data_IF_072434538429
#
_entry.id   IF_072434538429
#
_cell.length_a   1.000
_cell.length_b   1.000
_cell.length_c   1.000
_cell.angle_alpha   90.00
_cell.angle_beta   90.00
_cell.angle_gamma   90.00
#
_symmetry.space_group_name_H-M   'P 1'
#
loop_
_entity.id
_entity.type
_entity.pdbx_description
1 polymer ?
#
# COMPACT_ATOMS: atom_id res chain seq x y z
N UNK A 1 15.38 -11.75 48.39
CA UNK A 1 14.41 -12.57 47.57
C UNK A 1 13.53 -11.53 46.79
N UNK A 2 13.28 -9.96 47.28
CA UNK A 2 12.90 -9.64 46.52
C UNK A 2 13.26 -9.11 45.21
N UNK A 3 14.78 -8.43 45.30
CA UNK A 3 15.38 -8.15 44.39
C UNK A 3 15.73 -9.56 43.33
N UNK A 4 15.71 -10.90 43.50
CA UNK A 4 15.71 -11.00 42.27
C UNK A 4 14.43 -11.60 41.68
N UNK A 5 13.15 -11.52 42.31
CA UNK A 5 12.13 -11.39 41.76
C UNK A 5 11.82 -10.06 41.06
N UNK A 6 12.42 -9.44 41.44
CA UNK A 6 12.15 -8.10 40.42
C UNK A 6 13.00 -8.36 38.83
N UNK A 7 14.42 -8.99 39.29
CA UNK A 7 15.10 -9.25 37.75
C UNK A 7 14.03 -10.02 36.98
N UNK A 8 13.88 -11.22 37.48
CA UNK A 8 13.23 -12.32 36.52
C UNK A 8 12.35 -11.65 35.95
N UNK A 9 11.08 -10.68 36.64
CA UNK A 9 9.74 -10.33 36.02
C UNK A 9 10.18 -8.85 35.29
N UNK A 10 11.17 -8.33 35.39
CA UNK A 10 12.30 -7.28 34.34
C UNK A 10 12.26 -8.08 33.07
N UNK A 11 13.58 -9.04 33.46
CA UNK A 11 13.51 -10.02 32.10
C UNK A 11 12.76 -10.62 31.21
N UNK A 12 11.84 -11.06 31.93
CA UNK A 12 10.45 -11.72 30.86
C UNK A 12 9.74 -10.36 30.03
N UNK A 13 9.31 -9.26 30.88
CA UNK A 13 8.57 -8.35 30.60
C UNK A 13 9.69 -7.89 28.77
N UNK A 14 10.81 -7.86 29.27
CA UNK A 14 11.90 -7.11 28.23
C UNK A 14 11.88 -7.91 26.91
N UNK A 15 12.24 -9.37 26.90
CA UNK A 15 12.21 -10.45 26.16
C UNK A 15 10.55 -10.62 25.83
N UNK A 16 9.34 -10.68 26.45
CA UNK A 16 8.71 -11.01 25.90
C UNK A 16 7.79 -10.20 25.29
N UNK A 17 8.41 -8.89 25.96
CA UNK A 17 7.70 -7.63 24.73
C UNK A 17 8.14 -7.48 23.52
N UNK A 18 9.62 -7.56 23.46
CA UNK A 18 10.24 -7.94 22.29
C UNK A 18 9.94 -8.83 21.23
N UNK A 19 9.71 -9.92 22.15
CA UNK A 19 8.97 -11.18 20.64
C UNK A 19 7.28 -10.80 20.38
N UNK A 20 6.79 -10.70 21.53
CA UNK A 20 5.66 -9.88 20.77
C UNK A 20 5.28 -8.93 19.52
N UNK A 21 6.04 -8.13 20.37
CA UNK A 21 6.77 -6.84 19.30
C UNK A 21 6.56 -7.31 17.80
N UNK A 22 8.01 -7.97 18.10
CA UNK A 22 8.43 -8.81 16.45
C UNK A 22 7.15 -9.34 15.68
N UNK A 23 6.16 -10.45 16.53
CA UNK A 23 5.29 -10.98 16.00
C UNK A 23 4.32 -9.89 15.48
N UNK A 24 3.54 -9.41 16.15
CA UNK A 24 3.07 -8.34 15.64
C UNK A 24 3.77 -7.08 14.51
N UNK A 25 4.71 -7.05 14.61
CA UNK A 25 4.95 -5.92 12.99
C UNK A 25 5.28 -7.02 11.92
N UNK A 26 5.74 -8.18 12.14
CA UNK A 26 5.55 -9.47 11.24
C UNK A 26 3.89 -9.37 10.52
N UNK A 27 3.43 -9.52 11.38
CA UNK A 27 1.58 -9.55 11.19
C UNK A 27 1.43 -8.33 10.48
N UNK A 28 1.80 -6.98 10.95
CA UNK A 28 1.13 -5.80 10.59
C UNK A 28 1.92 -5.35 9.17
N UNK A 29 3.17 -6.32 8.38
CA UNK A 29 3.74 -6.31 7.52
C UNK A 29 2.89 -5.93 6.20
N UNK A 30 2.41 -7.36 6.06
CA UNK A 30 1.58 -6.97 5.15
C UNK A 30 0.54 -6.24 4.97
N UNK A 31 -0.38 -6.04 5.73
CA UNK A 31 -1.12 -4.97 6.21
C UNK A 31 -0.42 -3.32 5.73
N UNK A 32 1.29 -3.12 6.18
CA UNK A 32 1.32 -1.85 5.50
C UNK A 32 1.51 -1.66 4.42
N UNK A 33 2.29 -3.02 3.78
CA UNK A 33 3.12 -2.84 2.02
C UNK A 33 1.87 -2.84 1.05
N UNK A 34 -0.06 -3.63 1.65
CA UNK A 34 -0.77 -3.04 1.09
C UNK A 34 -1.60 -1.61 1.16
N UNK A 35 -1.42 -1.28 2.33
CA UNK A 35 -2.04 0.31 2.87
C UNK A 35 -0.55 1.19 1.80
N UNK A 36 0.60 1.18 1.36
CA UNK A 36 1.52 1.92 1.04
C UNK A 36 1.19 2.02 -0.33
N UNK A 37 1.37 0.71 -0.82
CA UNK A 37 0.89 0.26 -2.56
C UNK A 37 -0.71 1.35 -2.86
N UNK A 38 -2.06 1.51 -2.09
CA UNK A 38 -2.62 1.64 -2.59
C UNK A 38 -2.65 3.27 -2.45
N UNK A 39 -1.76 3.69 -1.34
CA UNK A 39 -1.29 5.04 -1.08
C UNK A 39 -0.60 5.58 -2.24
N UNK A 40 -0.13 5.16 -2.67
CA UNK A 40 1.22 5.21 -4.23
C UNK A 40 0.50 5.02 -5.28
N UNK A 41 -0.22 4.58 -5.20
CA UNK A 41 -1.47 4.21 -6.55
C UNK A 41 -2.61 5.81 -6.59
N UNK A 42 -2.89 6.51 -5.43
CA UNK A 42 -3.96 7.17 -5.38
C UNK A 42 -3.08 8.55 -5.41
N UNK A 43 -1.49 8.45 -5.19
CA UNK A 43 -0.92 9.75 -5.94
C UNK A 43 -0.52 9.69 -6.76
N UNK A 44 -0.36 8.35 -7.62
CA UNK A 44 -0.10 8.43 -9.55
C UNK A 44 -1.45 8.59 -9.98
N UNK A 45 -3.14 8.27 -9.51
CA UNK A 45 -4.13 8.09 -9.82
C UNK A 45 -4.85 9.05 -9.67
N UNK A 46 -4.24 10.72 -9.91
CA UNK A 46 -4.93 12.34 -9.17
C UNK A 46 -5.82 12.82 -10.76
N UNK A 47 -6.34 12.02 -11.22
CA UNK A 47 -7.40 12.15 -12.25
C UNK A 47 -8.65 11.64 -11.88
N UNK A 48 -10.05 12.71 -11.86
CA UNK A 48 -11.17 12.19 -11.08
C UNK A 48 -11.90 11.53 -11.54
N UNK A 49 -11.45 10.73 -13.10
CA UNK A 49 -11.90 9.77 -14.02
C UNK A 49 -11.97 8.34 -13.48
N UNK A 50 -10.84 8.20 -12.53
CA UNK A 50 -10.11 6.97 -11.95
C UNK A 50 -10.99 6.46 -10.90
N UNK A 51 -11.96 7.21 -10.61
CA UNK A 51 -12.78 6.97 -9.37
C UNK A 51 -14.38 6.74 -10.08
N UNK A 52 -14.58 5.59 -9.42
CA UNK A 52 -16.48 5.29 -9.96
C UNK A 52 -16.70 4.94 -8.81
N UNK A 53 -18.55 5.08 -8.70
CA UNK A 53 -18.91 4.97 -7.79
C UNK A 53 -18.87 3.60 -6.75
N UNK A 54 -18.07 2.83 -6.96
CA UNK A 54 -18.12 1.23 -5.86
C UNK A 54 -16.63 1.58 -5.56
N UNK A 55 -15.95 2.93 -5.82
CA UNK A 55 -14.26 2.65 -5.52
C UNK A 55 -13.67 3.38 -6.78
N UNK A 56 -11.94 3.09 -6.28
CA UNK A 56 -11.00 3.21 -7.44
C UNK A 56 -10.88 2.19 -8.38
N UNK A 57 -11.10 2.04 -9.81
CA UNK A 57 -10.41 1.47 -10.74
C UNK A 57 -9.88 -0.22 -10.70
N UNK A 58 -10.34 -0.77 -11.42
CA UNK A 58 -9.15 -2.22 -10.75
C UNK A 58 -8.33 -1.96 -11.65
N UNK A 59 -6.80 -1.93 -11.44
CA UNK A 59 -5.54 -1.70 -12.58
C UNK A 59 -5.79 -3.37 -13.38
N UNK A 60 -5.77 -4.51 -12.65
CA UNK A 60 -5.83 -5.38 -13.41
C UNK A 60 -6.81 -5.19 -15.02
N UNK A 61 -8.03 -4.24 -14.93
CA UNK A 61 -8.55 -4.32 -16.27
C UNK A 61 -8.68 -3.07 -16.79
N UNK A 62 -7.73 -1.88 -16.80
CA UNK A 62 -7.31 -1.09 -17.46
C UNK A 62 -6.35 -1.79 -18.79
N UNK A 63 -6.75 -0.94 -20.01
CA UNK A 63 -6.72 -1.66 -21.08
C UNK A 63 -4.60 -0.33 -21.20
N UNK A 64 -3.76 -1.23 -20.97
CA UNK A 64 -2.79 -0.05 -21.69
C UNK A 64 -2.53 0.18 -22.95
N UNK A 65 -2.72 1.29 -23.60
CA UNK A 65 -2.91 1.14 -24.84
C UNK A 65 -1.16 2.05 -24.77
N UNK A 66 -0.14 1.38 -25.77
CA UNK A 66 1.41 1.59 -25.52
C UNK A 66 0.99 1.94 -27.67
N UNK A 67 0.53 3.49 -27.42
CA UNK A 67 0.88 4.15 -28.74
C UNK A 67 2.52 4.19 -29.10
N UNK A 68 2.86 3.83 -30.11
CA UNK A 68 4.29 2.92 -30.91
C UNK A 68 4.92 4.53 -31.79
N UNK A 69 3.65 5.31 -32.11
CA UNK A 69 3.79 6.07 -33.49
C UNK A 69 2.91 7.18 -32.91
N UNK A 70 3.52 8.36 -33.07
CA UNK A 70 3.33 9.50 -33.19
C UNK A 70 1.87 10.13 -33.92
N UNK A 71 1.74 9.52 -34.75
CA UNK A 71 0.74 9.41 -35.90
C UNK A 71 -0.46 8.71 -35.16
N UNK A 72 -0.48 7.63 -34.45
CA UNK A 72 -1.81 7.31 -34.32
C UNK A 72 -2.58 8.13 -32.66
N UNK A 73 -2.68 9.08 -32.73
CA UNK A 73 -3.42 10.04 -32.14
C UNK A 73 -4.83 10.60 -33.26
N UNK A 74 -5.73 9.74 -33.12
CA UNK A 74 -6.83 10.73 -34.44
C UNK A 74 -6.56 11.92 -33.96
N UNK A 75 -6.24 12.37 -35.86
CA UNK A 75 -6.21 13.30 -36.04
C UNK A 75 -8.03 13.70 -35.54
N UNK A 76 -8.32 15.24 -34.67
CA UNK A 76 -9.58 15.52 -34.68
C UNK A 76 -9.89 15.94 -35.78
N UNK A 77 -11.26 15.12 -36.39
CA UNK A 77 -11.96 15.46 -37.79
C UNK A 77 -12.92 16.30 -38.15
N UNK A 78 -12.46 17.57 -36.69
CA UNK A 78 -12.83 18.92 -37.23
C UNK A 78 -11.85 19.95 -37.92
N UNK A 79 -11.82 19.23 -39.13
CA UNK A 79 -11.77 19.96 -40.23
C UNK A 79 -13.24 20.85 -40.84
N UNK A 80 -13.70 21.54 -39.95
CA UNK A 80 -13.90 22.70 -41.38
C UNK A 80 -14.09 24.27 -40.52
#
# INVERSE_FOLDING_TARGET
MSDMSFMYIAFFLTIGSFLLGFVLSWNLKDVFDTWREDAEYAAIVMHPEMQTDDGPVDPSELLYLRIHDEDDTMYDDETE
#
